data_IF_710374929409
#
_entry.id   IF_710374929409
#
_cell.length_a   1.000
_cell.length_b   1.000
_cell.length_c   1.000
_cell.angle_alpha   90.00
_cell.angle_beta   90.00
_cell.angle_gamma   90.00
#
_symmetry.space_group_name_H-M   'P 1'
#
loop_
_entity.id
_entity.type
_entity.pdbx_description
1 polymer ?
#
# COMPACT_ATOMS: atom_id res chain seq x y z
N UNK A 1 -2.21 -11.31 14.11
CA UNK A 1 -0.89 -11.49 13.79
C UNK A 1 -0.44 -10.43 12.63
N UNK A 2 0.37 -9.14 12.29
CA UNK A 2 0.24 -9.06 11.24
C UNK A 2 0.81 -9.75 10.12
N UNK A 3 0.15 -9.42 8.66
CA UNK A 3 0.82 -10.55 7.77
C UNK A 3 2.12 -9.65 7.38
N UNK A 4 3.00 -10.84 6.93
CA UNK A 4 4.46 -10.03 6.45
C UNK A 4 4.53 -9.72 5.17
N UNK A 5 4.69 -8.65 4.90
CA UNK A 5 5.16 -8.32 3.31
C UNK A 5 5.91 -8.81 2.58
N UNK A 6 5.58 -8.89 1.27
CA UNK A 6 6.88 -10.00 0.53
C UNK A 6 7.83 -9.54 0.16
N UNK A 7 8.90 -10.04 0.34
CA UNK A 7 10.57 -9.37 0.42
C UNK A 7 10.43 -8.40 -1.13
N UNK A 8 10.72 -7.47 -1.23
CA UNK A 8 11.01 -6.57 -2.21
C UNK A 8 12.36 -6.78 -3.09
N UNK A 9 13.60 -7.67 -2.82
CA UNK A 9 14.34 -7.66 -3.24
C UNK A 9 15.37 -8.68 -4.14
N UNK A 10 15.96 -9.00 -5.34
CA UNK A 10 16.33 -10.30 -5.76
C UNK A 10 17.09 -11.20 -4.62
N UNK A 11 17.08 -12.74 -4.91
CA UNK A 11 18.04 -13.36 -4.09
C UNK A 11 19.42 -12.85 -4.29
N UNK A 12 19.51 -12.53 -5.31
CA UNK A 12 21.44 -11.23 -5.48
C UNK A 12 21.61 -11.04 -4.34
N UNK A 13 20.65 -9.84 -4.42
CA UNK A 13 20.33 -8.74 -3.28
C UNK A 13 19.90 -9.48 -1.51
N UNK A 14 19.43 -10.34 -1.39
CA UNK A 14 19.43 -10.88 -0.40
C UNK A 14 21.12 -11.82 0.21
N UNK A 15 21.38 -12.57 -0.82
CA UNK A 15 22.61 -13.05 -0.69
C UNK A 15 23.85 -11.82 -0.09
N UNK A 16 23.78 -10.71 -1.21
CA UNK A 16 24.74 -9.58 -0.79
C UNK A 16 24.32 -9.31 0.53
N UNK A 17 23.35 -8.94 1.44
CA UNK A 17 23.29 -8.40 2.27
C UNK A 17 22.98 -9.35 3.54
N UNK A 18 23.11 -10.63 3.39
CA UNK A 18 22.60 -11.26 4.36
C UNK A 18 21.45 -11.95 5.09
N UNK A 19 20.32 -10.83 3.91
CA UNK A 19 18.76 -11.33 4.02
C UNK A 19 18.44 -12.39 3.71
N UNK A 20 19.36 -13.76 2.77
CA UNK A 20 19.16 -15.04 2.34
C UNK A 20 17.77 -15.70 2.95
N UNK A 21 17.54 -15.50 4.47
CA UNK A 21 16.58 -16.97 4.93
C UNK A 21 15.12 -15.96 4.88
N UNK A 22 15.20 -14.14 5.17
CA UNK A 22 14.03 -13.69 4.77
C UNK A 22 13.39 -13.33 3.63
N UNK A 23 14.18 -13.46 2.44
CA UNK A 23 13.81 -13.74 1.23
C UNK A 23 13.53 -15.29 1.02
N UNK A 24 14.03 -16.54 1.38
CA UNK A 24 13.57 -17.52 1.16
C UNK A 24 12.23 -17.91 2.15
N UNK A 25 12.20 -17.27 3.19
CA UNK A 25 10.74 -17.56 3.74
C UNK A 25 9.65 -16.91 2.94
N UNK A 26 9.91 -15.69 2.30
CA UNK A 26 9.22 -14.67 1.91
C UNK A 26 8.32 -15.77 0.52
N UNK A 27 9.56 -15.82 -0.39
CA UNK A 27 9.62 -17.07 -1.34
C UNK A 27 8.63 -18.31 -1.22
N UNK A 28 8.93 -19.22 -0.59
CA UNK A 28 8.10 -20.01 0.02
C UNK A 28 6.57 -19.73 0.18
N UNK A 29 6.38 -18.81 0.84
CA UNK A 29 4.64 -17.93 1.05
C UNK A 29 4.23 -17.14 -0.11
N UNK A 30 5.20 -16.84 -1.27
CA UNK A 30 4.50 -17.09 -2.23
C UNK A 30 4.39 -17.84 -3.28
N UNK A 31 5.23 -18.97 -2.83
CA UNK A 31 4.58 -20.00 -3.74
C UNK A 31 3.15 -20.81 -3.01
N UNK A 32 3.04 -20.82 -1.70
CA UNK A 32 1.97 -21.23 -1.13
C UNK A 32 0.72 -20.36 -1.38
N UNK A 33 0.87 -19.03 -1.20
CA UNK A 33 -0.61 -18.00 -2.32
C UNK A 33 -0.76 -18.62 -3.63
N UNK A 34 0.59 -18.45 -4.51
CA UNK A 34 -0.13 -19.04 -5.97
C UNK A 34 -0.70 -20.10 -5.66
N UNK A 35 -0.24 -21.58 -5.51
CA UNK A 35 -1.16 -22.58 -5.15
C UNK A 35 -2.43 -22.50 -4.64
N UNK A 36 -2.95 -21.53 -3.70
CA UNK A 36 -4.37 -21.12 -2.62
C UNK A 36 -4.55 -20.60 -3.51
N UNK A 37 -4.18 -19.66 -4.57
CA UNK A 37 -5.23 -19.13 -5.55
C UNK A 37 -5.70 -19.78 -7.17
N UNK A 38 -4.76 -20.83 -7.53
CA UNK A 38 -4.82 -21.79 -8.33
C UNK A 38 -6.14 -22.68 -8.08
N UNK A 39 -6.09 -23.14 -6.62
CA UNK A 39 -6.75 -23.95 -6.47
C UNK A 39 -8.51 -23.23 -6.13
N UNK A 40 -8.05 -22.10 -5.40
CA UNK A 40 -9.44 -21.21 -5.25
C UNK A 40 -10.20 -21.21 -6.93
N UNK A 41 -9.11 -21.01 -7.63
CA UNK A 41 -9.81 -20.99 -9.03
C UNK A 41 -10.69 -22.01 -9.83
N UNK A 42 -9.16 -23.29 -9.50
CA UNK A 42 -10.13 -24.60 -9.89
C UNK A 42 -10.89 -25.20 -9.69
N UNK A 43 -11.70 -24.61 -7.50
CA UNK A 43 -12.73 -25.72 -7.25
C UNK A 43 -14.13 -24.43 -7.35
N UNK A 44 -13.84 -23.48 -7.83
CA UNK A 44 -15.35 -22.22 -8.01
C UNK A 44 -15.55 -21.55 -9.22
N UNK A 45 -14.69 -21.67 -9.90
CA UNK A 45 -15.00 -21.44 -11.56
C UNK A 45 -16.77 -21.61 -11.97
N UNK A 46 -17.05 -23.04 -11.44
CA UNK A 46 -18.06 -23.38 -12.12
C UNK A 46 -19.40 -22.51 -11.54
N UNK A 47 -19.27 -22.54 -10.11
CA UNK A 47 -20.04 -22.23 -9.11
C UNK A 47 -20.58 -20.39 -8.85
N UNK A 48 -19.51 -19.87 -10.08
CA UNK A 48 -19.30 -18.30 -9.96
C UNK A 48 -18.88 -17.49 -8.30
N UNK A 49 -18.46 -18.29 -7.28
CA UNK A 49 -18.27 -17.89 -5.79
C UNK A 49 -16.25 -17.42 -6.23
N UNK A 50 -15.73 -16.74 -7.42
CA UNK A 50 -14.72 -16.71 -7.00
C UNK A 50 -14.23 -15.39 -6.31
N UNK A 51 -15.29 -14.20 -6.39
CA UNK A 51 -15.06 -13.33 -5.30
C UNK A 51 -15.14 -13.44 -3.92
N UNK A 52 -15.62 -14.48 -3.63
CA UNK A 52 -15.92 -15.13 -1.91
C UNK A 52 -14.15 -15.73 -2.44
N UNK A 53 -13.94 -16.73 -2.66
CA UNK A 53 -12.69 -16.99 -2.65
C UNK A 53 -11.57 -16.08 -2.95
N UNK A 54 -11.49 -15.51 -3.41
CA UNK A 54 -10.51 -14.37 -3.78
C UNK A 54 -10.64 -13.14 -1.91
N UNK A 55 -11.73 -13.49 -1.42
CA UNK A 55 -11.66 -12.52 -0.22
C UNK A 55 -11.46 -13.87 1.09
N UNK A 56 -11.41 -15.11 0.76
CA UNK A 56 -10.57 -15.66 1.78
C UNK A 56 -9.25 -15.88 1.52
N UNK A 57 -8.79 -15.96 -0.03
CA UNK A 57 -7.30 -15.89 -0.25
C UNK A 57 -6.51 -14.76 0.47
N UNK A 58 -7.20 -13.61 0.17
CA UNK A 58 -6.58 -12.03 1.14
C UNK A 58 -6.73 -12.58 2.36
N UNK A 59 -7.64 -13.02 3.32
CA UNK A 59 -7.72 -12.96 4.52
C UNK A 59 -6.60 -13.94 4.53
N UNK A 60 -5.86 -15.13 4.42
CA UNK A 60 -5.22 -15.90 4.84
C UNK A 60 -3.58 -15.31 4.74
N UNK A 61 -3.46 -14.75 2.92
CA UNK A 61 -2.12 -14.08 2.84
C UNK A 61 -2.16 -12.64 2.92
N UNK A 62 -3.09 -12.32 3.02
CA UNK A 62 -2.61 -10.32 2.98
C UNK A 62 -2.73 -9.78 1.57
N UNK A 63 -3.50 -8.79 1.51
CA UNK A 63 -3.48 -7.90 0.28
C UNK A 63 -2.18 -7.97 -1.07
N UNK A 64 -1.16 -7.04 -0.01
CA UNK A 64 0.45 -7.07 -0.60
C UNK A 64 0.70 -8.23 -1.41
N UNK A 65 0.51 -9.98 -0.40
CA UNK A 65 1.22 -10.77 -0.75
C UNK A 65 -0.04 -11.18 -1.77
N UNK A 66 -1.03 -10.96 -2.07
CA UNK A 66 -1.86 -11.84 -3.54
C UNK A 66 -2.08 -10.63 -4.49
N UNK A 67 -1.63 -9.70 -4.07
CA UNK A 67 -1.60 -8.55 -5.58
C UNK A 67 -0.24 -9.17 -5.78
N UNK A 68 1.26 -8.73 -5.14
CA UNK A 68 2.43 -9.05 -5.62
C UNK A 68 2.73 -10.66 -6.68
N UNK A 69 1.90 -11.38 -6.33
CA UNK A 69 1.44 -12.89 -6.70
C UNK A 69 1.06 -12.72 -7.90
N UNK A 70 0.06 -12.01 -8.03
CA UNK A 70 -1.17 -11.94 -9.11
C UNK A 70 -0.45 -11.16 -10.00
N UNK A 71 0.41 -10.03 -9.86
CA UNK A 71 0.64 -8.77 -10.77
C UNK A 71 2.03 -10.06 -11.46
N UNK A 72 2.92 -10.71 -10.67
CA UNK A 72 3.75 -11.48 -11.04
C UNK A 72 3.38 -11.97 -11.85
N UNK A 73 1.92 -13.16 -11.88
CA UNK A 73 1.23 -14.22 -13.04
C UNK A 73 1.52 -13.36 -14.60
N UNK A 74 0.32 -11.99 -14.01
CA UNK A 74 -0.02 -11.37 -15.11
C UNK A 74 1.12 -10.48 -15.59
N UNK A 75 2.36 -10.07 -15.22
CA UNK A 75 3.47 -9.78 -15.87
C UNK A 75 3.74 -11.01 -16.72
N UNK A 76 3.95 -12.06 -16.53
CA UNK A 76 4.13 -13.51 -17.41
C UNK A 76 3.86 -14.14 -18.15
N UNK A 77 2.55 -13.34 -18.16
CA UNK A 77 1.19 -13.53 -19.29
C UNK A 77 0.60 -12.21 -19.90
N UNK A 78 1.81 -11.43 -19.79
CA UNK A 78 1.61 -10.40 -20.65
C UNK A 78 1.03 -9.71 -22.56
N UNK A 79 2.07 -11.31 -22.78
CA UNK A 79 1.45 -11.47 -24.48
C UNK A 79 0.37 -12.27 -24.48
N UNK A 80 -0.49 -13.34 -23.51
CA UNK A 80 -1.32 -13.74 -23.66
C UNK A 80 -3.10 -12.72 -23.37
N UNK A 81 -3.63 -12.69 -24.72
CA UNK A 81 -4.68 -11.77 -25.46
C UNK A 81 -6.06 -11.96 -24.29
N UNK A 82 -5.84 -13.11 -23.57
CA UNK A 82 -6.92 -13.38 -22.48
C UNK A 82 -6.82 -12.62 -21.30
N UNK A 83 -5.36 -12.34 -20.94
CA UNK A 83 -5.89 -10.81 -20.11
C UNK A 83 -6.09 -9.73 -20.18
N UNK A 84 -6.61 -8.94 -19.70
CA UNK A 84 -6.86 -8.25 -20.27
C UNK A 84 -6.41 -6.21 -20.23
N UNK A 85 -6.02 -5.49 -21.19
CA UNK A 85 -5.20 -4.45 -21.27
C UNK A 85 -5.28 -3.77 -19.85
N UNK A 86 -6.16 -3.75 -19.48
CA UNK A 86 -6.63 -2.69 -17.37
C UNK A 86 -5.42 -3.63 -16.53
N UNK A 87 -6.06 -5.03 -16.73
CA UNK A 87 -4.83 -5.97 -15.72
C UNK A 87 -3.47 -5.87 -15.95
N UNK A 88 -3.05 -5.70 -17.43
CA UNK A 88 -1.75 -5.89 -17.49
C UNK A 88 -1.10 -4.50 -17.13
N UNK A 89 -2.18 -3.51 -17.11
CA UNK A 89 -1.55 -1.86 -16.70
C UNK A 89 -1.84 -1.82 -15.17
N UNK A 90 -2.68 -2.84 -14.59
CA UNK A 90 -2.72 -2.57 -13.32
C UNK A 90 -1.57 -3.70 -12.23
N UNK A 91 -0.53 -4.36 -13.63
CA UNK A 91 0.70 -5.23 -12.74
C UNK A 91 1.75 -4.78 -13.26
N UNK A 92 1.77 -3.50 -14.05
CA UNK A 92 3.26 -2.33 -14.07
C UNK A 92 3.68 -1.69 -13.19
N UNK A 93 2.65 -1.35 -12.27
CA UNK A 93 2.53 -0.70 -10.99
C UNK A 93 3.46 -1.31 -9.95
N UNK A 94 3.78 -2.69 -9.88
CA UNK A 94 3.83 -3.33 -8.94
C UNK A 94 5.67 -3.49 -9.22
N UNK A 95 6.40 -3.14 -8.07
CA UNK A 95 7.84 -3.76 -8.50
C UNK A 95 8.05 -5.25 -8.48
N UNK A 96 8.88 -6.01 -9.42
CA UNK A 96 8.85 -7.32 -9.07
C UNK A 96 10.04 -7.39 -9.44
N UNK A 97 10.69 -7.53 -8.51
CA UNK A 97 12.36 -8.16 -8.67
C UNK A 97 12.81 -9.23 -9.96
N UNK A 98 13.28 -8.84 -10.94
CA UNK A 98 13.68 -9.91 -11.96
C UNK A 98 14.53 -11.04 -11.63
N UNK A 99 13.66 -12.57 -11.35
CA UNK A 99 14.65 -13.36 -11.47
C UNK A 99 14.14 -14.49 -11.72
N UNK A 100 15.05 -15.48 -12.40
CA UNK A 100 14.36 -16.89 -12.95
C UNK A 100 13.71 -17.77 -11.74
N UNK A 101 13.49 -17.64 -10.73
CA UNK A 101 12.79 -18.07 -9.35
C UNK A 101 11.23 -17.32 -9.13
N UNK A 102 11.17 -16.60 -10.02
CA UNK A 102 9.68 -15.78 -9.83
C UNK A 102 8.44 -16.80 -10.83
N UNK A 103 8.98 -17.88 -11.42
CA UNK A 103 8.28 -19.18 -12.01
C UNK A 103 7.69 -19.69 -11.20
N UNK A 104 8.15 -20.16 -9.84
CA UNK A 104 7.55 -20.91 -9.10
C UNK A 104 6.46 -20.30 -7.93
N UNK A 105 6.18 -18.99 -8.32
CA UNK A 105 4.90 -18.30 -7.79
C UNK A 105 4.27 -17.45 -8.00
N UNK A 106 3.85 -18.24 -9.59
CA UNK A 106 3.06 -17.93 -10.66
C UNK A 106 1.68 -18.81 -10.83
N UNK A 107 0.51 -18.11 -10.65
CA UNK A 107 -0.80 -18.78 -10.57
C UNK A 107 -0.92 -19.92 -12.19
N UNK A 108 -1.17 -21.09 -12.21
CA UNK A 108 -1.03 -21.97 -13.16
C UNK A 108 -2.55 -22.36 -14.04
N UNK A 109 -3.82 -21.51 -13.23
CA UNK A 109 -4.45 -21.83 -13.86
C UNK A 109 -5.14 -20.90 -15.35
N UNK A 110 -6.02 -21.02 -15.91
CA UNK A 110 -6.33 -21.18 -17.36
C UNK A 110 -6.28 -19.62 -17.30
N UNK A 111 -5.52 -18.49 -18.15
CA UNK A 111 -4.96 -16.92 -18.54
C UNK A 111 -6.71 -16.36 -17.60
N UNK A 112 -7.37 -16.47 -18.69
CA UNK A 112 -9.03 -16.05 -18.71
C UNK A 112 -9.14 -16.11 -17.02
N UNK A 113 -9.60 -17.20 -16.71
CA UNK A 113 -9.79 -17.41 -14.93
C UNK A 113 -8.60 -16.25 -13.91
N UNK A 114 -7.78 -16.25 -14.59
CA UNK A 114 -6.81 -15.23 -14.08
C UNK A 114 -7.28 -14.23 -13.80
N UNK A 115 -7.69 -13.80 -15.30
CA UNK A 115 -8.19 -12.45 -15.07
C UNK A 115 -9.23 -11.89 -14.56
N UNK A 116 -10.25 -12.93 -14.40
CA UNK A 116 -11.06 -13.01 -13.72
C UNK A 116 -10.70 -12.59 -12.57
N UNK A 117 -9.91 -13.33 -11.40
CA UNK A 117 -9.63 -13.57 -10.54
C UNK A 117 -9.06 -12.01 -9.77
N UNK A 118 -7.48 -11.60 -10.50
CA UNK A 118 -6.96 -10.39 -10.91
C UNK A 118 -8.68 -9.61 -10.57
N UNK A 119 -9.76 -9.46 -11.05
CA UNK A 119 -10.82 -8.47 -11.15
C UNK A 119 -11.67 -8.25 -9.43
N UNK A 120 -11.45 -9.46 -9.21
CA UNK A 120 -12.10 -9.84 -7.93
C UNK A 120 -11.13 -9.13 -6.58
N UNK A 121 -9.79 -9.89 -6.95
CA UNK A 121 -8.83 -9.14 -5.83
C UNK A 121 -8.98 -7.35 -5.84
N UNK A 122 -9.27 -7.11 -7.17
CA UNK A 122 -8.95 -5.30 -7.29
C UNK A 122 -10.52 -5.10 -6.61
N UNK A 123 -11.47 -5.36 -7.07
CA UNK A 123 -12.64 -5.31 -6.68
C UNK A 123 -12.70 -5.07 -4.89
N UNK A 124 -11.88 -6.06 -4.13
CA UNK A 124 -12.03 -6.68 -2.80
C UNK A 124 -10.91 -4.57 -2.08
N UNK A 125 -9.86 -4.82 -2.98
CA UNK A 125 -9.19 -3.41 -2.34
C UNK A 125 -9.79 -2.82 -2.77
N UNK A 126 -10.32 -1.99 -3.82
CA UNK A 126 -11.53 -0.80 -3.84
C UNK A 126 -12.43 -0.76 -2.76
N UNK A 127 -12.61 -1.84 -2.61
CA UNK A 127 -13.90 -1.34 -1.40
C UNK A 127 -13.45 -1.35 -0.20
N UNK A 128 -12.31 -1.14 0.40
CA UNK A 128 -11.56 -0.46 1.12
C UNK A 128 -11.89 1.08 1.23
N UNK A 129 -12.27 1.15 0.23
CA UNK A 129 -12.71 2.88 0.22
C UNK A 129 -11.33 3.71 0.64
N UNK A 130 -10.13 2.79 -0.03
CA UNK A 130 -8.63 3.56 0.35
C UNK A 130 -8.38 5.03 -0.37
N UNK A 131 -8.00 6.07 0.12
CA UNK A 131 -7.42 7.03 -0.80
C UNK A 131 -6.11 6.59 -1.29
N UNK A 132 -6.23 7.01 -2.80
CA UNK A 132 -5.49 6.30 -3.58
C UNK A 132 -5.06 8.02 -4.54
N UNK A 133 -4.13 8.44 -5.30
CA UNK A 133 -2.85 9.34 -6.02
C UNK A 133 -4.29 10.63 -6.86
N UNK A 134 -5.26 9.77 -7.22
CA UNK A 134 -6.63 11.14 -7.80
C UNK A 134 -7.18 11.81 -6.54
N UNK A 135 -6.78 11.03 -5.33
CA UNK A 135 -7.26 12.20 -4.06
C UNK A 135 -5.91 13.29 -3.28
N UNK A 136 -5.25 13.71 -3.87
CA UNK A 136 -4.20 13.75 -3.98
C UNK A 136 -4.20 15.26 -5.11
N UNK A 137 -3.35 16.29 -4.34
CA UNK A 137 -3.12 18.02 -5.18
C UNK A 137 -2.36 17.89 -6.31
N UNK A 138 -1.67 16.96 -6.24
CA UNK A 138 -0.89 16.57 -7.86
C UNK A 138 -0.18 15.41 -7.28
N UNK A 139 -0.05 14.95 -8.54
CA UNK A 139 1.01 14.17 -9.04
C UNK A 139 1.78 13.78 -8.50
N UNK A 140 2.46 13.06 -7.47
CA UNK A 140 4.06 13.12 -6.78
C UNK A 140 4.32 14.21 -6.92
N UNK A 141 3.88 15.02 -7.04
CA UNK A 141 4.37 16.70 -7.02
C UNK A 141 6.01 16.28 -5.73
N UNK A 142 7.21 16.33 -5.88
CA UNK A 142 8.43 16.30 -5.08
C UNK A 142 8.86 17.60 -4.81
N UNK A 143 8.12 19.42 -5.34
CA UNK A 143 7.79 20.45 -4.91
C UNK A 143 7.15 20.99 -4.11
N UNK A 144 6.20 20.04 -3.77
CA UNK A 144 5.42 20.55 -2.72
C UNK A 144 5.71 20.70 -0.90
N UNK A 145 5.74 21.57 -0.73
CA UNK A 145 6.43 21.65 1.09
C UNK A 145 5.17 20.85 1.76
N UNK A 146 5.14 19.74 2.50
CA UNK A 146 4.67 19.26 3.48
C UNK A 146 4.24 19.30 4.80
N UNK A 147 4.63 20.36 5.07
CA UNK A 147 5.05 21.21 6.64
C UNK A 147 3.44 21.65 6.67
N UNK A 148 2.64 21.40 8.13
CA UNK A 148 1.57 21.51 8.52
C UNK A 148 0.64 21.35 7.59
N UNK A 149 0.69 19.65 6.72
CA UNK A 149 -0.22 19.25 5.74
C UNK A 149 -0.84 18.20 6.07
N UNK A 150 -1.64 17.80 5.66
CA UNK A 150 -2.37 16.47 5.92
C UNK A 150 -1.97 15.54 4.41
N UNK A 151 -1.39 14.69 5.18
CA UNK A 151 -0.79 13.65 4.10
C UNK A 151 -1.36 12.81 3.82
N UNK A 152 -1.86 11.59 2.63
CA UNK A 152 -1.97 10.06 2.86
C UNK A 152 -0.78 9.29 2.94
N UNK A 153 -0.74 8.30 3.73
CA UNK A 153 0.70 7.42 3.66
C UNK A 153 -0.01 6.42 2.63
N UNK A 154 1.17 5.73 2.34
CA UNK A 154 0.52 5.04 1.26
C UNK A 154 0.29 3.21 2.26
N UNK A 155 -0.91 2.77 1.87
CA UNK A 155 -1.63 1.66 2.12
C UNK A 155 -1.09 0.25 2.32
N UNK A 156 -0.22 0.31 1.64
CA UNK A 156 1.30 -0.81 1.64
C UNK A 156 1.78 -0.49 2.83
N UNK A 157 2.16 0.50 3.80
CA UNK A 157 2.83 0.56 4.87
C UNK A 157 1.70 0.54 6.07
N UNK A 158 0.63 0.12 6.13
CA UNK A 158 -0.36 -0.10 7.10
C UNK A 158 -0.54 -1.90 7.14
N UNK A 159 -1.03 -2.36 8.63
CA UNK A 159 -1.04 -3.26 8.33
C UNK A 159 -2.65 -3.77 7.79
N UNK A 160 -2.59 -5.15 7.68
CA UNK A 160 -4.12 -5.24 6.68
C UNK A 160 -5.42 -5.22 7.70
N UNK A 161 -5.24 -5.09 8.90
CA UNK A 161 -6.15 -5.17 9.97
C UNK A 161 -6.14 -3.27 9.91
N UNK A 162 -5.67 -2.71 9.73
CA UNK A 162 -5.27 -0.88 9.99
C UNK A 162 -5.65 -0.63 8.40
N UNK A 163 -6.02 -1.29 7.47
CA UNK A 163 -5.79 -0.35 6.09
C UNK A 163 -7.84 0.06 5.85
N UNK A 164 -7.99 1.03 6.62
CA UNK A 164 -8.85 1.96 6.53
C UNK A 164 -8.54 3.24 5.49
N UNK A 165 -9.25 4.04 5.62
CA UNK A 165 -9.09 5.64 4.78
C UNK A 165 -8.66 6.22 5.87
N UNK A 166 -9.07 6.42 6.83
CA UNK A 166 -9.00 7.22 8.05
C UNK A 166 -7.48 6.86 8.82
N UNK A 167 -7.28 5.40 8.35
CA UNK A 167 -5.75 5.44 8.98
C UNK A 167 -4.60 5.91 7.86
N UNK A 168 -5.13 6.03 6.75
CA UNK A 168 -4.06 6.50 5.57
C UNK A 168 -4.04 8.34 5.63
N UNK A 169 -4.73 8.94 7.12
CA UNK A 169 -4.59 10.64 7.29
C UNK A 169 -3.44 10.64 7.81
N UNK A 170 -2.33 11.37 7.99
CA UNK A 170 -1.37 11.31 8.30
C UNK A 170 -1.25 13.15 8.56
N UNK A 171 -1.06 13.60 9.54
CA UNK A 171 -0.67 15.58 9.56
C UNK A 171 0.68 15.34 9.91
N UNK A 172 1.32 16.32 9.04
CA UNK A 172 2.79 16.61 8.91
C UNK A 172 3.06 17.40 10.00
N UNK A 173 3.90 17.68 11.16
CA UNK A 173 4.09 18.38 11.64
C UNK A 173 5.44 19.59 11.55
N UNK A 174 6.39 18.34 10.83
CA UNK A 174 7.91 18.48 10.59
C UNK A 174 9.09 17.93 9.78
N UNK A 175 10.02 18.36 9.47
CA UNK A 175 11.11 17.45 9.85
C UNK A 175 11.79 17.69 8.40
N UNK A 176 13.58 17.31 7.83
CA UNK A 176 13.64 17.34 6.53
C UNK A 176 13.10 16.69 5.21
N UNK A 177 11.73 15.67 5.75
CA UNK A 177 11.37 15.38 4.29
C UNK A 177 10.31 16.38 4.02
N UNK A 178 9.58 17.26 4.94
CA UNK A 178 8.69 18.04 4.24
C UNK A 178 8.85 19.03 3.36
N UNK A 179 10.53 19.13 3.36
CA UNK A 179 10.96 20.47 1.98
C UNK A 179 10.71 19.71 0.80
N UNK A 180 10.83 20.48 -0.42
CA UNK A 180 10.86 20.05 -1.59
C UNK A 180 11.83 19.08 -2.37
N UNK A 181 11.49 18.40 -3.06
CA UNK A 181 12.57 17.42 -3.32
C UNK A 181 13.69 16.81 -2.26
N UNK A 182 12.77 16.65 -1.19
CA UNK A 182 13.28 15.80 -0.06
C UNK A 182 13.16 14.24 -0.27
N UNK A 183 12.88 13.56 -0.70
CA UNK A 183 13.13 11.98 -1.01
C UNK A 183 13.86 11.47 0.09
N UNK A 184 13.64 10.38 0.87
CA UNK A 184 14.18 9.40 1.69
C UNK A 184 14.66 10.40 2.93
N UNK A 185 13.75 11.36 3.19
CA UNK A 185 13.95 12.30 4.07
C UNK A 185 12.73 11.89 4.72
N UNK A 186 13.17 11.86 6.37
CA UNK A 186 11.66 11.56 7.34
C UNK A 186 10.65 13.17 7.52
N UNK A 187 9.70 12.44 7.89
CA UNK A 187 8.84 13.37 8.07
C UNK A 187 8.01 13.25 9.27
N UNK A 188 7.96 14.05 10.02
CA UNK A 188 7.40 13.74 11.51
C UNK A 188 5.81 13.85 11.45
N UNK A 189 5.16 13.21 12.68
CA UNK A 189 3.74 13.77 12.64
C UNK A 189 3.27 12.72 13.34
N UNK A 190 1.91 13.07 13.02
CA UNK A 190 1.03 12.16 13.43
C UNK A 190 -0.34 11.45 12.75
N UNK A 191 -0.48 10.49 12.98
CA UNK A 191 -2.01 9.80 12.67
C UNK A 191 -3.32 10.14 13.48
N UNK A 192 -3.79 10.93 12.19
CA UNK A 192 -4.83 11.83 12.69
C UNK A 192 -5.98 11.67 13.70
N UNK A 193 -6.65 10.06 12.54
CA UNK A 193 -7.67 9.58 13.83
C UNK A 193 -7.29 8.90 15.14
N UNK A 194 -5.55 8.54 15.60
CA UNK A 194 -5.46 8.05 17.01
C UNK A 194 -4.47 9.28 17.69
N UNK A 195 -3.84 9.63 17.21
CA UNK A 195 -3.11 10.63 17.74
C UNK A 195 -1.60 10.68 17.88
N UNK A 196 -1.50 9.05 16.90
CA UNK A 196 -0.12 8.73 17.40
C UNK A 196 1.09 9.18 16.46
N UNK A 197 2.08 9.84 17.25
CA UNK A 197 3.24 10.49 16.96
C UNK A 197 4.25 9.62 16.38
N UNK A 198 4.90 9.69 14.75
CA UNK A 198 5.43 9.14 14.38
C UNK A 198 6.29 9.67 13.11
N UNK A 199 7.04 8.92 12.70
CA UNK A 199 7.45 9.58 11.42
C UNK A 199 7.75 8.19 10.39
N UNK A 200 7.78 9.13 9.32
CA UNK A 200 7.96 8.34 7.56
C UNK A 200 8.79 8.75 6.97
N UNK A 201 9.32 8.02 5.79
CA UNK A 201 9.61 8.64 4.91
C UNK A 201 9.05 8.80 3.90
N UNK A 202 9.47 10.38 3.31
CA UNK A 202 8.43 10.64 2.06
C UNK A 202 8.38 10.28 1.19
N UNK A 203 8.61 9.59 0.63
CA UNK A 203 8.59 8.29 -0.24
C UNK A 203 7.66 7.13 -0.28
N UNK A 204 7.00 6.78 1.73
CA UNK A 204 5.54 6.31 1.59
C UNK A 204 4.71 7.07 1.81
N UNK A 205 4.61 8.54 1.62
CA UNK A 205 3.25 8.98 1.16
C UNK A 205 2.71 9.19 -0.33
N UNK A 206 1.25 9.05 -0.59
CA UNK A 206 0.97 9.55 -1.73
C UNK A 206 1.11 11.03 -2.13
N UNK A 207 0.68 11.58 -1.49
CA UNK A 207 0.35 12.96 -1.68
C UNK A 207 0.11 14.00 -0.47
N UNK A 208 -0.13 14.80 -0.42
CA UNK A 208 -0.97 15.84 0.73
C UNK A 208 -2.76 15.58 -0.13
N UNK A 209 -3.36 15.39 0.80
CA UNK A 209 -4.68 15.39 0.32
C UNK A 209 -5.61 16.82 -0.39
N UNK A 210 -6.22 16.40 -1.35
CA UNK A 210 -7.07 17.66 -1.81
C UNK A 210 -8.58 18.12 -0.91
N UNK A 211 -8.15 19.40 -0.20
CA UNK A 211 -9.61 19.59 0.31
C UNK A 211 -10.79 18.72 0.27
N UNK A 212 -11.27 18.83 -0.78
CA UNK A 212 -12.53 18.28 -0.92
C UNK A 212 -12.75 16.55 -0.70
N UNK A 213 -11.70 16.24 -0.36
CA UNK A 213 -11.86 14.52 0.46
C UNK A 213 -11.56 14.59 1.61
N UNK A 214 -10.92 15.73 2.31
CA UNK A 214 -10.76 15.52 3.39
C UNK A 214 -11.98 15.43 4.30
N UNK A 215 -12.26 13.81 5.28
CA UNK A 215 -13.61 14.21 5.64
C UNK A 215 -13.86 15.22 7.05
N UNK A 216 -14.94 15.00 7.31
CA UNK A 216 -15.64 16.18 8.61
C UNK A 216 -14.98 16.01 9.48
N UNK A 217 -14.61 14.60 10.16
CA UNK A 217 -13.82 14.40 11.61
C UNK A 217 -12.49 14.98 11.41
N UNK A 218 -11.69 15.05 10.34
CA UNK A 218 -10.31 14.99 10.08
C UNK A 218 -10.30 16.71 10.42
N UNK A 219 -11.51 17.62 9.46
CA UNK A 219 -11.08 19.06 9.66
C UNK A 219 -11.29 19.48 11.37
N UNK A 220 -12.49 19.14 11.64
CA UNK A 220 -12.75 18.72 13.12
C UNK A 220 -11.13 18.80 13.97
N UNK A 221 -10.48 17.41 13.74
CA UNK A 221 -9.44 17.38 14.33
C UNK A 221 -7.87 18.39 14.29
N UNK A 222 -7.85 18.48 12.88
CA UNK A 222 -6.89 19.69 12.26
C UNK A 222 -7.12 21.12 13.31
N UNK A 223 -8.72 21.42 13.25
CA UNK A 223 -8.84 22.61 14.05
C UNK A 223 -8.73 22.30 15.58
N UNK A 224 -8.77 21.35 16.38
CA UNK A 224 -8.33 20.91 17.18
C UNK A 224 -7.03 21.06 17.61
N UNK A 225 -6.68 20.83 17.04
CA UNK A 225 -4.51 20.75 17.13
C UNK A 225 -4.10 22.01 16.90
N UNK A 226 -4.44 22.91 15.70
CA UNK A 226 -4.26 24.08 15.71
C UNK A 226 -4.08 25.31 16.80
N UNK A 227 -5.55 24.94 17.28
CA UNK A 227 -5.64 25.84 18.79
C UNK A 227 -4.81 25.25 19.72
N UNK A 228 -4.63 23.78 19.87
CA UNK A 228 -3.81 23.25 20.84
C UNK A 228 -2.51 23.92 20.71
N UNK A 229 -1.82 24.03 19.55
CA UNK A 229 -0.71 24.89 19.46
C UNK A 229 -0.24 26.10 19.23
N UNK A 230 -1.21 27.18 19.47
CA UNK A 230 -1.68 27.99 19.43
C UNK A 230 -1.93 28.73 20.87
N UNK A 231 -2.46 27.62 21.83
CA UNK A 231 -2.36 27.93 23.14
C UNK A 231 -0.80 27.45 23.93
N UNK A 232 -0.42 26.60 23.15
CA UNK A 232 1.38 26.48 24.12
C UNK A 232 1.97 27.59 23.55
N UNK A 233 2.08 28.10 22.18
CA UNK A 233 3.06 29.29 21.86
C UNK A 233 2.61 30.93 22.79
N UNK A 234 1.45 30.73 23.12
CA UNK A 234 0.98 31.85 24.08
C UNK A 234 1.52 32.23 25.46
N UNK A 235 1.79 30.57 26.18
CA UNK A 235 2.12 30.46 27.55
C UNK A 235 3.62 30.40 27.39
N UNK A 236 4.06 29.93 26.46
CA UNK A 236 5.55 29.89 26.19
C UNK A 236 6.27 31.85 26.48
N UNK A 237 5.33 32.71 25.61
CA UNK A 237 6.00 34.00 25.50
C UNK A 237 5.37 35.04 26.82
N UNK A 238 4.89 34.29 28.00
CA UNK A 238 4.38 35.73 28.91
C UNK A 238 5.33 34.73 29.86
N UNK A 239 5.78 33.53 29.61
CA UNK A 239 6.80 33.01 30.82
C UNK A 239 8.13 33.39 31.20
N UNK A 240 8.22 34.51 29.93
CA UNK A 240 9.62 35.18 29.52
C UNK A 240 10.01 36.47 29.84
N UNK A 241 8.96 37.09 31.37
CA UNK A 241 9.59 38.46 31.55
C UNK A 241 9.92 38.60 33.54
#
# INVERSE_FOLDING_TARGET
>A
MAKELPYQYSLRYAVKYGEKDEWRESHKKNCECARAIEQAINENYEDNRLSECATAVIDCYGFDRVNFVLANTVKRLNEDGRISEQNKSWAKGFYIPYSDDNWHYTVGSHPGLVDIFVNQARAAWKSLGLYDITHCESEKDERLDYTDRLLIIDAQMLDDECKTSDNQLFYATGGNGCRPNARGRKIFGRFLNTGEETYYYRDKFIGAIKDEYIPEWAKEKLEEFNATAEEETEDMTMGGM
#
